data_IF_261928696321
#
_entry.id   IF_261928696321
#
_cell.length_a   1.000
_cell.length_b   1.000
_cell.length_c   1.000
_cell.angle_alpha   90.00
_cell.angle_beta   90.00
_cell.angle_gamma   90.00
#
_symmetry.space_group_name_H-M   'P 1'
#
loop_
_entity.id
_entity.type
_entity.pdbx_description
1 polymer ?
#
# COMPACT_ATOMS: atom_id res chain seq x y z
N UNK A 1 69.79 -17.28 19.24
CA UNK A 1 68.46 -17.32 18.37
C UNK A 1 67.46 -16.42 18.98
N UNK A 2 67.21 -15.08 18.88
CA UNK A 2 65.56 -14.35 19.54
C UNK A 2 64.86 -14.80 18.46
N UNK A 3 63.59 -14.85 19.30
CA UNK A 3 62.11 -14.86 18.70
C UNK A 3 61.80 -13.83 18.32
N UNK A 4 60.82 -13.84 17.29
CA UNK A 4 60.18 -13.26 16.41
C UNK A 4 59.46 -11.96 17.22
N UNK A 5 59.37 -11.11 16.44
CA UNK A 5 58.63 -9.79 17.06
C UNK A 5 57.31 -9.99 16.53
N UNK A 6 56.18 -9.89 17.39
CA UNK A 6 54.51 -9.64 17.79
C UNK A 6 54.39 -8.29 16.51
N UNK A 7 53.52 -8.29 15.51
CA UNK A 7 53.12 -7.04 14.91
C UNK A 7 51.70 -7.29 15.00
N UNK A 8 50.78 -6.40 15.97
CA UNK A 8 49.33 -6.11 15.68
C UNK A 8 49.28 -6.23 14.68
N UNK A 9 48.48 -6.49 13.88
CA UNK A 9 47.58 -5.84 12.66
C UNK A 9 46.19 -6.14 13.02
N UNK A 10 45.93 -4.26 13.19
CA UNK A 10 44.14 -3.73 13.81
C UNK A 10 43.24 -4.45 12.85
N UNK A 11 42.29 -4.79 14.34
CA UNK A 11 41.33 -5.71 13.89
C UNK A 11 40.14 -4.07 13.54
N UNK A 12 39.84 -4.09 12.05
CA UNK A 12 38.91 -3.21 11.33
C UNK A 12 37.52 -4.07 11.98
N UNK A 13 36.69 -4.18 13.24
CA UNK A 13 35.39 -4.35 13.06
C UNK A 13 34.63 -4.15 12.11
N UNK A 14 34.28 -5.07 11.21
CA UNK A 14 33.73 -5.12 9.87
C UNK A 14 32.00 -5.13 10.85
N UNK A 15 31.62 -4.23 10.92
CA UNK A 15 30.31 -4.36 11.39
C UNK A 15 29.17 -5.58 10.29
N UNK A 16 28.26 -5.69 10.94
CA UNK A 16 27.53 -7.01 10.95
C UNK A 16 27.06 -6.06 9.47
N UNK A 17 27.16 -7.20 8.59
CA UNK A 17 26.24 -7.39 7.29
C UNK A 17 24.93 -7.41 7.47
N UNK A 18 24.01 -6.54 7.29
CA UNK A 18 22.52 -6.80 7.58
C UNK A 18 21.89 -7.51 6.12
N UNK A 19 21.82 -8.58 6.61
CA UNK A 19 21.03 -9.36 5.50
C UNK A 19 19.59 -9.93 6.03
N UNK A 20 19.06 -9.93 4.89
CA UNK A 20 17.58 -10.39 5.16
C UNK A 20 17.11 -11.94 5.10
N UNK A 21 16.22 -12.24 6.19
CA UNK A 21 15.59 -13.47 6.33
C UNK A 21 16.42 -14.16 8.04
N UNK A 22 16.22 -15.02 8.85
CA UNK A 22 16.44 -16.21 9.54
C UNK A 22 17.98 -16.80 9.51
N UNK A 23 18.17 -16.92 8.31
CA UNK A 23 19.24 -17.85 7.85
C UNK A 23 20.37 -16.97 7.09
N UNK A 24 21.59 -16.85 6.84
CA UNK A 24 22.44 -16.60 6.19
C UNK A 24 22.07 -17.29 4.52
N UNK A 25 22.62 -15.83 3.18
CA UNK A 25 22.67 -16.22 2.29
C UNK A 25 23.05 -17.22 1.30
N UNK A 26 22.49 -17.90 0.77
CA UNK A 26 23.16 -19.07 -0.24
C UNK A 26 24.02 -18.73 -1.41
N UNK A 27 24.13 -17.55 -1.68
CA UNK A 27 25.24 -16.60 -2.50
C UNK A 27 24.90 -15.34 -2.53
N UNK A 28 26.40 -14.12 -2.59
CA UNK A 28 26.07 -13.35 -2.69
C UNK A 28 26.95 -13.29 -3.54
N UNK A 29 26.79 -14.09 -5.13
CA UNK A 29 27.00 -13.73 -6.20
C UNK A 29 26.33 -12.79 -6.86
N UNK A 30 27.02 -11.45 -7.53
CA UNK A 30 26.28 -10.49 -7.99
C UNK A 30 25.92 -10.73 -9.52
N UNK A 31 24.93 -10.07 -10.91
CA UNK A 31 24.25 -11.09 -11.55
C UNK A 31 25.66 -10.45 -12.98
N UNK A 32 25.86 -11.82 -14.10
CA UNK A 32 26.45 -11.65 -14.92
C UNK A 32 25.97 -10.77 -15.88
N UNK A 33 26.32 -10.45 -17.27
CA UNK A 33 25.90 -9.44 -18.40
C UNK A 33 24.93 -10.12 -18.98
N UNK A 34 25.49 -11.57 -19.14
CA UNK A 34 24.60 -13.10 -19.53
C UNK A 34 22.86 -13.11 -18.69
N UNK A 35 22.89 -12.79 -17.65
CA UNK A 35 21.91 -12.51 -16.33
C UNK A 35 20.66 -11.02 -16.54
N UNK A 36 21.67 -10.35 -17.17
CA UNK A 36 20.89 -9.03 -17.41
C UNK A 36 20.21 -9.09 -18.93
N UNK A 37 21.01 -9.82 -19.95
CA UNK A 37 20.14 -10.25 -21.35
C UNK A 37 18.78 -11.26 -21.03
N UNK A 38 18.85 -11.94 -20.45
CA UNK A 38 18.10 -13.42 -20.03
C UNK A 38 16.79 -12.03 -19.24
N UNK A 39 17.41 -11.09 -17.85
CA UNK A 39 16.18 -10.76 -17.17
C UNK A 39 15.58 -9.55 -18.41
N UNK A 40 16.13 -8.67 -19.39
CA UNK A 40 15.52 -8.31 -20.45
C UNK A 40 14.37 -9.24 -21.51
N UNK A 41 15.01 -10.42 -21.84
CA UNK A 41 13.92 -10.91 -22.94
C UNK A 41 12.97 -11.28 -21.63
N UNK A 42 12.89 -11.77 -20.36
CA UNK A 42 11.93 -12.14 -19.62
C UNK A 42 10.89 -11.10 -19.73
N UNK A 43 11.40 -9.41 -19.15
CA UNK A 43 10.41 -8.74 -19.31
C UNK A 43 9.64 -8.22 -20.65
N UNK A 44 10.73 -8.83 -22.18
CA UNK A 44 9.45 -8.13 -23.19
C UNK A 44 8.68 -9.81 -23.81
N UNK A 45 9.10 -10.72 -23.32
CA UNK A 45 8.13 -12.09 -22.92
C UNK A 45 7.12 -11.67 -22.55
N UNK A 46 6.76 -11.30 -21.80
CA UNK A 46 6.04 -10.80 -20.26
C UNK A 46 4.80 -9.88 -20.66
N UNK A 47 5.16 -8.84 -21.16
CA UNK A 47 4.43 -7.64 -21.82
C UNK A 47 3.10 -8.30 -22.46
N UNK A 48 2.87 -9.38 -23.72
CA UNK A 48 1.67 -9.66 -24.15
C UNK A 48 0.70 -10.25 -23.66
N UNK A 49 1.33 -10.67 -21.98
CA UNK A 49 0.45 -11.55 -21.55
C UNK A 49 -0.24 -10.50 -20.54
N UNK A 50 -0.25 -8.97 -20.61
CA UNK A 50 -0.58 -7.71 -20.07
C UNK A 50 -0.45 -7.40 -18.42
N UNK A 51 0.96 -8.49 -17.87
CA UNK A 51 1.26 -8.00 -16.46
C UNK A 51 1.54 -7.05 -16.17
N UNK A 52 2.06 -5.85 -16.87
CA UNK A 52 2.41 -4.70 -16.92
C UNK A 52 0.76 -3.63 -17.25
N UNK A 53 0.31 -3.17 -16.35
CA UNK A 53 -0.54 -1.87 -16.60
C UNK A 53 0.30 -0.58 -17.37
N UNK A 54 -0.27 -0.24 -17.76
CA UNK A 54 -0.04 1.30 -18.55
C UNK A 54 -0.49 2.08 -17.70
N UNK A 55 0.82 3.48 -18.35
CA UNK A 55 0.96 4.17 -17.51
C UNK A 55 -0.04 5.35 -17.61
N UNK A 56 -1.04 5.23 -18.18
CA UNK A 56 -2.56 6.37 -18.15
C UNK A 56 -3.65 5.70 -17.04
N UNK A 57 -3.62 4.00 -17.01
CA UNK A 57 -4.24 3.61 -16.34
C UNK A 57 -3.73 3.65 -14.52
N UNK A 58 -2.69 3.92 -14.76
CA UNK A 58 -1.73 4.12 -13.33
C UNK A 58 -1.79 5.74 -13.02
N UNK A 59 -1.74 5.89 -13.09
CA UNK A 59 -2.21 7.59 -13.48
C UNK A 59 -3.54 7.93 -12.98
N UNK A 60 -4.47 7.06 -13.70
CA UNK A 60 -5.95 7.24 -12.88
C UNK A 60 -6.52 6.66 -11.79
N UNK A 61 -5.27 5.09 -11.43
CA UNK A 61 -5.75 5.15 -9.78
C UNK A 61 -4.83 5.61 -8.89
N UNK A 62 -3.82 6.62 -9.20
CA UNK A 62 -3.38 7.58 -8.54
C UNK A 62 -4.37 8.76 -8.11
N UNK A 63 -5.03 9.38 -9.19
CA UNK A 63 -6.00 10.04 -8.73
C UNK A 63 -7.43 9.50 -7.96
N UNK A 64 -7.49 8.50 -8.40
CA UNK A 64 -9.35 7.73 -7.86
C UNK A 64 -8.39 7.42 -6.04
N UNK A 65 -7.50 7.21 -5.65
CA UNK A 65 -7.17 7.15 -4.15
C UNK A 65 -6.76 8.34 -3.85
N UNK A 66 -6.65 9.42 -4.06
CA UNK A 66 -6.40 10.90 -4.26
C UNK A 66 -7.55 11.46 -3.52
N UNK A 67 -8.39 11.46 -4.21
CA UNK A 67 -10.50 11.17 -4.37
C UNK A 67 -10.86 10.54 -3.29
N UNK A 68 -10.53 9.48 -3.14
CA UNK A 68 -10.63 8.33 -1.95
C UNK A 68 -10.34 9.05 -0.78
N UNK A 69 -9.04 9.18 -0.64
CA UNK A 69 -8.49 9.55 0.77
C UNK A 69 -8.73 10.71 1.50
N UNK A 70 -9.55 12.22 0.49
CA UNK A 70 -10.01 12.96 0.75
C UNK A 70 -11.35 12.46 1.65
N UNK A 71 -11.96 11.74 0.91
CA UNK A 71 -13.28 11.89 1.38
C UNK A 71 -13.06 10.91 2.77
N UNK A 72 -12.27 10.15 2.84
CA UNK A 72 -11.97 9.53 4.75
C UNK A 72 -11.81 10.46 5.09
N UNK A 73 -11.19 11.91 4.70
CA UNK A 73 -10.59 13.04 5.74
C UNK A 73 -11.97 13.92 5.82
N UNK A 74 -12.50 13.98 4.80
CA UNK A 74 -14.13 14.63 5.35
C UNK A 74 -14.75 14.32 5.98
N UNK A 75 -15.33 12.58 6.17
CA UNK A 75 -15.67 11.68 6.73
C UNK A 75 -15.34 11.96 7.89
N UNK A 76 -14.61 11.88 8.27
CA UNK A 76 -13.72 11.77 9.43
C UNK A 76 -14.09 13.06 10.79
N UNK A 77 -14.01 14.42 10.09
CA UNK A 77 -14.22 15.48 10.04
C UNK A 77 -16.05 15.53 10.47
N UNK A 78 -16.50 15.14 9.66
CA UNK A 78 -18.07 15.06 9.88
C UNK A 78 -18.32 14.68 11.29
N UNK A 79 -17.88 13.40 11.02
CA UNK A 79 -17.70 12.33 12.88
C UNK A 79 -17.70 13.03 13.44
N UNK A 80 -16.20 13.95 13.71
CA UNK A 80 -15.68 14.68 14.71
C UNK A 80 -17.13 15.53 15.02
N UNK A 81 -17.72 16.28 14.49
CA UNK A 81 -18.30 17.44 14.73
C UNK A 81 -19.40 17.44 14.77
N UNK A 82 -20.22 16.16 14.62
CA UNK A 82 -21.72 15.32 14.97
C UNK A 82 -21.01 14.94 16.47
N UNK A 83 -19.79 14.60 17.17
CA UNK A 83 -19.62 14.06 18.19
C UNK A 83 -19.32 15.25 19.26
N UNK A 84 -19.09 16.73 18.62
CA UNK A 84 -18.90 17.66 19.32
C UNK A 84 -18.04 17.91 20.14
N UNK A 85 -16.98 17.30 19.38
CA UNK A 85 -15.49 17.39 19.91
C UNK A 85 -14.87 19.09 19.61
N UNK A 86 -13.68 19.10 20.59
CA UNK A 86 -13.20 20.49 20.34
C UNK A 86 -12.81 20.82 19.06
N UNK A 87 -12.97 22.19 18.85
CA UNK A 87 -12.54 23.05 17.29
C UNK A 87 -10.93 22.32 16.72
N UNK A 88 -10.20 22.37 18.21
CA UNK A 88 -8.89 22.30 18.09
C UNK A 88 -8.73 20.67 17.60
N UNK A 89 -9.24 19.88 17.80
CA UNK A 89 -9.49 18.51 18.07
C UNK A 89 -9.70 17.96 16.31
N UNK A 90 -10.70 18.89 16.01
CA UNK A 90 -11.27 18.36 14.24
C UNK A 90 -10.35 19.27 13.57
N UNK A 91 -9.39 19.98 13.75
CA UNK A 91 -8.76 20.66 12.85
C UNK A 91 -7.54 19.57 12.88
N UNK A 92 -7.30 19.03 13.76
CA UNK A 92 -6.36 17.78 13.81
C UNK A 92 -6.21 16.28 13.54
N UNK A 93 -7.74 16.13 13.01
CA UNK A 93 -8.46 14.62 13.51
C UNK A 93 -7.49 14.08 12.45
N UNK A 94 -7.34 14.33 11.27
CA UNK A 94 -6.64 13.71 10.21
C UNK A 94 -7.23 12.63 9.76
N UNK A 95 -6.67 11.55 9.60
CA UNK A 95 -7.36 10.19 8.49
C UNK A 95 -6.69 9.91 7.45
N UNK A 96 -6.33 8.93 6.87
CA UNK A 96 -5.70 8.43 5.91
C UNK A 96 -6.38 6.96 5.57
N UNK A 97 -6.25 6.44 4.37
CA UNK A 97 -6.20 5.56 2.98
C UNK A 97 -4.56 4.97 3.09
N UNK A 98 -4.76 3.86 3.59
CA UNK A 98 -3.43 2.96 2.75
C UNK A 98 -3.79 1.94 2.17
N UNK A 99 -3.12 1.94 0.67
CA UNK A 99 -3.06 0.62 0.09
C UNK A 99 -2.05 -0.67 0.15
N UNK A 100 -2.53 -1.60 0.19
CA UNK A 100 -2.17 -2.91 0.46
C UNK A 100 -2.07 -3.86 -0.71
N UNK A 101 -1.24 -5.01 -0.02
CA UNK A 101 -1.64 -6.06 -1.67
C UNK A 101 -0.90 -5.85 -2.52
N UNK A 102 -1.41 -6.13 -3.73
CA UNK A 102 -0.33 -6.35 -5.32
C UNK A 102 -0.39 -5.16 -5.72
N UNK A 103 -1.30 -4.15 -5.74
CA UNK A 103 -0.92 -2.78 -6.39
C UNK A 103 0.02 -2.08 -5.29
N UNK A 104 -0.07 -2.25 -4.01
CA UNK A 104 1.01 -1.44 -2.84
C UNK A 104 2.32 -1.90 -3.39
N UNK A 105 2.27 -3.43 -3.65
CA UNK A 105 4.23 -4.17 -4.23
C UNK A 105 4.09 -3.46 -5.63
N UNK A 106 3.59 -2.71 -6.32
CA UNK A 106 3.70 -2.60 -7.37
C UNK A 106 4.01 -3.57 -8.19
N UNK A 107 3.03 -4.79 -8.43
CA UNK A 107 2.77 -5.80 -9.48
C UNK A 107 1.53 -6.66 -9.40
N UNK A 108 0.77 -5.58 -9.55
CA UNK A 108 -0.76 -5.82 -10.05
C UNK A 108 -0.55 -5.60 -11.64
N UNK A 109 -1.87 -6.63 -11.85
CA UNK A 109 -1.99 -6.79 -13.16
C UNK A 109 -2.84 -6.17 -14.18
N UNK A 110 -3.09 -5.75 -15.18
CA UNK A 110 -4.42 -4.99 -15.57
C UNK A 110 -5.47 -5.76 -15.05
N UNK A 111 -6.60 -4.73 -15.02
CA UNK A 111 -7.81 -5.00 -13.95
C UNK A 111 -7.91 -5.34 -12.70
N UNK A 112 -6.68 -5.54 -12.24
CA UNK A 112 -6.29 -5.93 -10.83
C UNK A 112 -6.70 -5.21 -9.71
N UNK A 113 -7.75 -5.41 -8.49
CA UNK A 113 -8.43 -4.53 -7.76
C UNK A 113 -7.42 -3.68 -6.90
N UNK A 114 -7.49 -2.05 -6.17
CA UNK A 114 -6.94 -1.87 -5.06
C UNK A 114 -7.54 -2.43 -3.98
N UNK A 115 -6.34 -2.89 -3.03
CA UNK A 115 -6.73 -2.97 -1.29
C UNK A 115 -6.49 -1.72 -0.90
N UNK A 116 -7.22 -0.89 0.00
CA UNK A 116 -7.58 -0.05 0.41
C UNK A 116 -8.11 -0.01 2.11
N UNK A 117 -7.16 0.23 3.27
CA UNK A 117 -7.81 0.39 4.33
C UNK A 117 -7.68 1.45 4.77
N UNK A 118 -8.83 2.10 5.32
CA UNK A 118 -8.85 3.28 6.14
C UNK A 118 -8.59 3.36 7.27
N UNK A 119 -7.51 4.39 7.87
CA UNK A 119 -7.26 4.24 9.17
C UNK A 119 -7.72 5.83 9.67
N UNK A 120 -8.58 6.04 11.22
CA UNK A 120 -9.48 6.62 11.82
C UNK A 120 -8.50 6.98 13.16
N UNK A 121 -9.64 7.89 13.56
CA UNK A 121 -8.89 7.71 15.40
C UNK A 121 -10.33 6.64 15.64
N UNK A 122 -10.41 7.20 17.03
CA UNK A 122 -10.66 5.96 18.40
C UNK A 122 -12.19 6.73 18.69
N UNK A 123 -12.27 7.98 17.90
CA UNK A 123 -13.68 8.09 18.16
C UNK A 123 -14.62 7.77 17.07
N UNK A 124 -14.18 7.29 15.68
CA UNK A 124 -14.85 6.62 14.66
C UNK A 124 -14.67 5.36 14.89
N UNK A 125 -16.57 5.07 15.07
CA UNK A 125 -16.83 3.65 15.06
C UNK A 125 -16.57 2.59 13.84
N UNK A 126 -16.28 1.47 13.70
CA UNK A 126 -16.78 0.33 13.22
C UNK A 126 -18.10 0.77 12.48
N UNK A 127 -19.21 0.87 13.03
CA UNK A 127 -20.76 1.34 12.32
C UNK A 127 -20.68 2.72 11.36
N UNK A 128 -19.70 3.64 12.30
CA UNK A 128 -19.69 4.86 11.23
C UNK A 128 -19.15 4.76 10.06
N UNK A 129 -18.74 4.09 9.69
CA UNK A 129 -17.85 3.48 8.54
C UNK A 129 -19.20 2.32 7.40
N UNK A 130 -19.72 1.99 7.72
CA UNK A 130 -20.62 0.90 7.17
C UNK A 130 -22.09 2.05 7.26
N UNK A 131 -22.46 3.15 7.94
CA UNK A 131 -23.35 3.50 7.72
C UNK A 131 -23.10 5.27 6.73
N UNK A 132 -22.50 5.74 7.80
CA UNK A 132 -21.90 7.01 7.68
C UNK A 132 -21.02 7.52 6.11
N UNK A 133 -20.11 6.27 6.36
CA UNK A 133 -19.22 6.56 4.88
C UNK A 133 -19.26 5.91 3.68
N UNK A 134 -20.56 4.84 3.92
CA UNK A 134 -21.22 4.13 3.00
C UNK A 134 -22.15 4.96 2.23
N UNK A 135 -22.88 5.52 2.97
CA UNK A 135 -23.90 6.65 2.46
C UNK A 135 -22.90 7.98 1.78
N UNK A 136 -21.72 8.57 2.11
CA UNK A 136 -21.47 9.54 1.19
C UNK A 136 -20.88 9.09 0.32
N UNK A 137 -20.11 7.67 0.16
CA UNK A 137 -19.75 6.88 -0.98
C UNK A 137 -20.60 7.07 -2.28
N UNK A 138 -22.28 6.35 -1.18
CA UNK A 138 -23.17 6.34 -2.32
C UNK A 138 -23.36 7.66 -3.12
N UNK A 139 -22.95 8.74 -3.11
CA UNK A 139 -23.24 10.08 -3.36
C UNK A 139 -22.31 10.39 -4.29
N UNK A 140 -21.17 10.06 -4.43
CA UNK A 140 -20.24 10.12 -5.47
C UNK A 140 -20.82 9.54 -6.91
N UNK A 141 -20.86 10.39 -7.94
CA UNK A 141 -21.12 10.20 -9.07
C UNK A 141 -20.21 8.79 -9.67
N UNK A 142 -19.41 9.03 -9.53
CA UNK A 142 -18.16 7.99 -9.94
C UNK A 142 -18.12 6.63 -9.48
N UNK A 143 -18.74 6.40 -8.29
CA UNK A 143 -19.07 4.93 -7.28
C UNK A 143 -20.19 4.13 -8.01
N UNK A 144 -19.82 2.92 -8.21
CA UNK A 144 -20.67 2.21 -9.03
C UNK A 144 -20.44 0.97 -8.43
N UNK A 145 -21.98 -0.19 -7.85
CA UNK A 145 -21.68 -1.59 -7.43
C UNK A 145 -21.13 -1.43 -6.23
N UNK A 146 -21.24 -0.75 -5.70
CA UNK A 146 -21.27 -0.25 -3.90
C UNK A 146 -22.11 -1.39 -3.01
N UNK A 147 -21.12 -2.33 -2.12
CA UNK A 147 -21.90 -3.03 -1.25
C UNK A 147 -20.77 -3.21 -0.45
N UNK A 148 -21.76 -3.36 0.49
CA UNK A 148 -21.05 -3.78 2.41
C UNK A 148 -21.03 -5.11 2.53
N UNK A 149 -19.74 -5.68 2.99
CA UNK A 149 -19.80 -7.06 3.46
C UNK A 149 -19.51 -7.17 5.32
N UNK A 150 -20.04 -7.21 5.90
CA UNK A 150 -20.03 -6.81 7.56
C UNK A 150 -20.04 -8.03 7.84
N UNK A 151 -19.98 -9.07 7.79
CA UNK A 151 -20.44 -10.15 8.43
C UNK A 151 -19.13 -10.84 8.37
N UNK A 152 -17.96 -10.74 6.98
CA UNK A 152 -16.95 -11.35 7.02
C UNK A 152 -16.33 -11.09 7.98
N UNK A 153 -14.59 -12.27 7.80
CA UNK A 153 -13.49 -12.22 8.77
C UNK A 153 -12.92 -11.20 8.89
N UNK A 154 -12.90 -10.10 7.77
CA UNK A 154 -12.32 -8.48 7.47
C UNK A 154 -13.90 -8.35 7.26
N UNK A 155 -14.60 -7.30 7.84
CA UNK A 155 -15.57 -6.71 7.18
C UNK A 155 -15.18 -5.12 6.44
N UNK A 156 -15.82 -5.29 5.34
CA UNK A 156 -15.48 -4.55 3.95
C UNK A 156 -16.45 -3.57 3.29
N UNK A 157 -16.50 -2.58 2.67
CA UNK A 157 -17.01 -2.42 1.47
C UNK A 157 -16.18 -2.21 0.21
N UNK A 158 -17.14 -3.06 -0.54
CA UNK A 158 -16.84 -3.20 -2.16
C UNK A 158 -17.04 -2.01 -3.03
N UNK A 159 -16.73 -1.41 -4.40
CA UNK A 159 -17.54 -0.30 -5.19
C UNK A 159 -16.31 -0.80 -6.44
N UNK A 160 -17.17 -0.12 -7.49
CA UNK A 160 -16.34 0.26 -8.45
C UNK A 160 -16.17 1.67 -8.75
N UNK A 161 -15.20 2.10 -8.30
CA UNK A 161 -14.51 3.88 -8.82
C UNK A 161 -14.31 3.87 -10.64
N UNK A 162 -15.27 5.03 -11.02
CA UNK A 162 -14.80 5.18 -12.07
C UNK A 162 -14.02 3.76 -12.98
N UNK A 163 -14.74 2.43 -13.28
CA UNK A 163 -14.74 1.55 -13.44
C UNK A 163 -12.96 0.53 -12.76
N UNK A 164 -12.72 1.34 -11.19
CA UNK A 164 -11.80 0.32 -10.55
C UNK A 164 -12.19 0.08 -9.48
N UNK A 165 -11.95 -1.10 -9.02
CA UNK A 165 -12.67 -2.33 -8.25
C UNK A 165 -11.85 -1.89 -6.92
N UNK A 166 -12.14 -1.06 -6.02
CA UNK A 166 -11.97 -0.65 -4.18
C UNK A 166 -12.23 -1.82 -3.36
N UNK A 167 -11.67 -2.57 -3.04
CA UNK A 167 -12.28 -3.41 -1.22
C UNK A 167 -11.18 -2.86 0.09
N UNK A 168 -11.80 -2.39 0.74
CA UNK A 168 -11.19 -1.72 2.23
C UNK A 168 -12.36 -2.43 3.21
#
# INVERSE_FOLDING_TARGET
>A
MPFPVTTQGSQQTQLPQKHYGITSPISLAAPKETDCILTQKLIETLKPFGVFEEEEELQRRILILGKLNNLVKEWIREISESKNLPQSVIENVGGKSFTFGSYRLGVHTKGADIDALCVTLRHVDGSDFFISFYEKLKLQEEVKDLRAVEEAFVPVIKLCFDVLMVAG
#
